data_IF_347477199128
#
_entry.id   IF_347477199128
#
_cell.length_a   1.000
_cell.length_b   1.000
_cell.length_c   1.000
_cell.angle_alpha   90.00
_cell.angle_beta   90.00
_cell.angle_gamma   90.00
#
_symmetry.space_group_name_H-M   'P 1'
#
loop_
_entity.id
_entity.type
_entity.pdbx_description
1 polymer ?
#
# COMPACT_ATOMS: atom_id res chain seq x y z
N UNK A 1 11.66 -6.98 -9.13
CA UNK A 1 11.96 -5.71 -10.18
C UNK A 1 12.30 -4.89 -8.59
N UNK A 2 13.04 -3.78 -9.13
CA UNK A 2 13.49 -2.47 -8.84
C UNK A 2 12.51 -1.24 -8.90
N UNK A 3 10.97 -0.48 -8.61
CA UNK A 3 9.95 -0.02 -9.44
C UNK A 3 9.26 0.68 -8.24
N UNK A 4 8.92 1.73 -8.03
CA UNK A 4 7.69 2.63 -7.77
C UNK A 4 6.71 3.02 -8.43
N UNK A 5 5.23 2.06 -7.63
CA UNK A 5 3.91 2.87 -8.35
C UNK A 5 3.67 3.94 -7.13
N UNK A 6 3.64 4.90 -7.64
CA UNK A 6 2.64 5.92 -6.81
C UNK A 6 0.95 6.05 -7.31
N UNK A 7 0.17 5.29 -6.30
CA UNK A 7 -1.51 5.85 -7.08
C UNK A 7 -1.63 7.06 -6.88
N UNK A 8 -2.35 7.97 -6.90
CA UNK A 8 -3.00 8.88 -6.82
C UNK A 8 -4.32 8.48 -6.41
N UNK A 9 -5.35 8.38 -5.58
CA UNK A 9 -6.24 7.89 -5.07
C UNK A 9 -7.24 8.92 -4.62
N UNK A 10 -8.20 9.75 -5.50
CA UNK A 10 -9.04 10.80 -5.38
C UNK A 10 -10.76 10.24 -5.89
N UNK A 11 -10.66 8.45 -5.67
CA UNK A 11 -11.73 8.14 -5.83
C UNK A 11 -12.98 8.24 -6.41
N UNK A 12 -12.55 8.91 -7.80
CA UNK A 12 -13.37 9.46 -9.14
C UNK A 12 -11.91 9.29 -10.36
N UNK A 13 -12.60 8.88 -11.37
CA UNK A 13 -11.86 9.06 -13.12
C UNK A 13 -12.20 10.96 -13.29
N UNK A 14 -11.04 11.09 -13.12
CA UNK A 14 -11.30 13.03 -13.86
C UNK A 14 -11.15 12.63 -14.95
N UNK A 15 -10.24 12.13 -15.86
CA UNK A 15 -9.73 12.12 -17.45
C UNK A 15 -11.33 12.11 -18.30
N UNK A 16 -11.97 11.57 -17.77
CA UNK A 16 -13.11 10.82 -18.19
C UNK A 16 -14.53 11.79 -17.82
N UNK A 17 -13.98 12.56 -17.09
CA UNK A 17 -14.80 13.69 -16.74
C UNK A 17 -15.63 13.05 -15.41
N UNK A 18 -15.66 12.27 -15.04
CA UNK A 18 -16.15 12.16 -13.15
C UNK A 18 -16.79 10.78 -13.56
N UNK A 19 -16.36 9.70 -14.50
CA UNK A 19 -16.70 8.22 -13.95
C UNK A 19 -16.20 7.80 -12.90
N UNK A 20 -17.37 7.38 -12.15
CA UNK A 20 -16.90 6.66 -10.76
C UNK A 20 -15.43 5.39 -10.97
N UNK A 21 -14.89 5.27 -10.33
CA UNK A 21 -13.16 4.27 -10.00
C UNK A 21 -13.48 3.30 -9.81
N UNK A 22 -12.45 2.07 -9.33
CA UNK A 22 -12.46 1.12 -8.66
C UNK A 22 -12.53 1.40 -7.27
N UNK A 23 -12.16 2.38 -6.71
CA UNK A 23 -12.25 3.03 -5.29
C UNK A 23 -13.07 3.51 -4.82
N UNK A 24 -13.94 3.85 -5.70
CA UNK A 24 -15.07 4.89 -5.39
C UNK A 24 -16.30 4.18 -4.85
N UNK A 25 -16.88 4.93 -3.58
CA UNK A 25 -17.55 4.44 -2.38
C UNK A 25 -18.51 3.85 -3.23
N UNK A 26 -19.22 2.59 -2.74
CA UNK A 26 -20.72 2.48 -3.07
C UNK A 26 -21.98 3.52 -2.90
N UNK A 27 -22.42 3.25 -4.34
CA UNK A 27 -23.27 4.00 -4.21
C UNK A 27 -23.06 5.50 -4.63
N UNK A 28 -21.76 5.76 -4.83
CA UNK A 28 -21.14 7.15 -5.44
C UNK A 28 -22.03 7.62 -7.00
N UNK A 29 -22.75 8.45 -7.17
CA UNK A 29 -23.50 8.87 -7.95
C UNK A 29 -22.48 10.10 -8.66
N UNK A 30 -22.35 9.74 -10.16
CA UNK A 30 -21.85 10.78 -11.24
C UNK A 30 -22.97 11.03 -12.13
N UNK A 31 -22.38 12.01 -13.18
CA UNK A 31 -23.56 12.04 -14.49
C UNK A 31 -23.58 10.33 -15.47
N UNK A 32 -22.55 9.72 -15.34
CA UNK A 32 -22.52 8.27 -15.98
C UNK A 32 -23.06 7.33 -15.25
N UNK A 33 -23.62 7.20 -14.12
CA UNK A 33 -24.01 6.30 -13.02
C UNK A 33 -24.90 6.93 -12.25
N UNK A 34 -26.33 7.58 -12.66
CA UNK A 34 -27.15 8.22 -11.90
C UNK A 34 -27.61 7.60 -10.51
N UNK A 35 -27.21 6.01 -10.83
CA UNK A 35 -28.55 5.58 -9.64
C UNK A 35 -27.27 4.98 -8.63
N UNK A 36 -26.01 5.57 -9.01
CA UNK A 36 -24.34 4.97 -8.09
C UNK A 36 -23.74 4.38 -8.22
N UNK A 37 -22.81 4.11 -7.96
CA UNK A 37 -21.68 3.04 -7.91
C UNK A 37 -22.64 1.55 -7.47
N UNK A 38 -22.12 0.22 -8.37
CA UNK A 38 -22.55 -0.66 -7.50
C UNK A 38 -21.87 -1.51 -7.23
N UNK A 39 -20.60 -1.47 -7.42
CA UNK A 39 -19.96 -1.90 -7.41
C UNK A 39 -18.83 -1.58 -5.49
N UNK A 40 -17.91 -3.38 -5.29
CA UNK A 40 -17.70 -2.21 -3.35
C UNK A 40 -16.26 -2.26 -4.27
N UNK A 41 -15.98 -0.70 -3.06
CA UNK A 41 -14.61 -0.22 -3.16
C UNK A 41 -13.34 -1.03 -3.32
N UNK A 42 -12.38 -0.86 -4.26
CA UNK A 42 -11.38 -2.11 -4.16
C UNK A 42 -10.28 -1.47 -3.01
N UNK A 43 -9.63 -2.03 -2.15
CA UNK A 43 -8.48 -1.38 -1.45
C UNK A 43 -7.43 -1.68 -2.02
N UNK A 44 -6.42 -0.60 -2.58
CA UNK A 44 -5.35 -1.12 -2.91
C UNK A 44 -4.29 -1.25 -2.47
N UNK A 45 -3.85 -1.26 -1.09
CA UNK A 45 -3.10 -1.60 -0.34
C UNK A 45 -3.33 -3.39 -0.14
N UNK A 46 -4.07 -3.73 0.32
CA UNK A 46 -4.74 -4.91 0.55
C UNK A 46 -4.02 -5.90 -0.71
N UNK A 47 -4.23 -5.26 -1.90
CA UNK A 47 -3.89 -5.94 -3.13
C UNK A 47 -2.22 -6.04 -3.64
N UNK A 48 -1.88 -4.88 -2.87
CA UNK A 48 -0.46 -4.50 -3.02
C UNK A 48 0.17 -5.72 -1.88
N UNK A 49 -0.24 -5.39 -0.93
CA UNK A 49 0.43 -6.66 -0.06
C UNK A 49 0.04 -8.48 -0.23
N UNK A 50 -0.65 -8.32 -0.81
CA UNK A 50 -1.74 -9.78 -1.31
C UNK A 50 -0.71 -10.38 -2.26
N UNK A 51 -0.17 -9.19 -3.01
CA UNK A 51 0.91 -9.10 -4.48
C UNK A 51 2.40 -9.38 -3.88
N UNK A 52 2.65 -9.59 -2.49
CA UNK A 52 4.00 -9.36 -2.00
C UNK A 52 4.65 -8.24 -1.99
N UNK A 53 3.93 -7.55 -2.42
CA UNK A 53 4.82 -5.56 -2.65
C UNK A 53 5.81 -5.95 -1.47
N UNK A 54 6.89 -5.76 -1.26
CA UNK A 54 8.03 -5.20 -0.01
C UNK A 54 8.28 -4.16 0.31
N UNK A 55 7.82 -3.11 -0.03
CA UNK A 55 7.49 -1.69 0.39
C UNK A 55 6.24 -1.00 0.15
N UNK A 56 5.32 -0.53 1.28
CA UNK A 56 3.60 -0.69 1.15
C UNK A 56 3.23 0.94 1.67
N UNK A 57 2.90 1.98 1.40
CA UNK A 57 2.86 3.42 2.00
C UNK A 57 1.53 4.15 1.35
N UNK A 58 0.96 4.49 2.96
CA UNK A 58 -0.33 5.71 2.29
C UNK A 58 0.19 6.90 2.82
N UNK A 59 -0.07 7.65 2.09
CA UNK A 59 0.01 9.15 2.68
C UNK A 59 -1.38 10.18 2.15
N UNK A 60 -1.20 11.66 2.32
CA UNK A 60 -2.02 12.24 2.32
C UNK A 60 -1.36 13.28 1.39
N UNK A 61 -1.61 14.04 -0.08
CA UNK A 61 -1.42 15.36 -0.64
C UNK A 61 -1.20 16.57 -0.19
N UNK A 62 -1.89 16.83 1.05
CA UNK A 62 -2.03 18.13 1.53
C UNK A 62 -1.01 18.12 2.73
N UNK A 63 -0.06 16.76 3.03
CA UNK A 63 0.54 16.46 4.31
C UNK A 63 1.99 16.37 3.77
N UNK A 64 2.40 17.67 2.76
CA UNK A 64 3.79 17.52 2.34
C UNK A 64 4.95 17.37 2.98
N UNK A 65 5.08 17.42 4.48
CA UNK A 65 6.71 16.72 5.38
C UNK A 65 6.18 14.96 5.14
N UNK A 66 4.92 14.41 5.15
CA UNK A 66 4.47 13.21 5.45
C UNK A 66 5.17 12.32 3.97
N UNK A 67 4.03 13.41 3.10
CA UNK A 67 4.64 12.56 1.63
C UNK A 67 6.40 12.34 1.30
N UNK A 68 6.15 13.63 1.43
CA UNK A 68 8.15 13.71 0.97
C UNK A 68 8.61 12.74 1.78
N UNK A 69 8.72 12.53 3.39
CA UNK A 69 9.09 11.48 3.93
C UNK A 69 9.05 10.07 3.43
N UNK A 70 7.81 9.68 3.00
CA UNK A 70 7.31 8.56 2.34
C UNK A 70 7.95 7.81 1.16
N UNK A 71 7.70 9.02 0.19
CA UNK A 71 8.65 9.16 -0.70
C UNK A 71 10.06 9.03 -1.25
N UNK A 72 10.69 9.39 -0.16
CA UNK A 72 11.89 9.52 0.13
C UNK A 72 11.84 8.04 0.48
N UNK A 73 11.44 7.16 1.64
CA UNK A 73 12.24 6.06 1.88
C UNK A 73 11.81 5.06 0.97
N UNK A 74 10.46 5.42 0.02
CA UNK A 74 10.24 4.53 -1.20
C UNK A 74 11.14 4.78 -2.17
N UNK A 75 11.53 5.64 -2.52
CA UNK A 75 12.92 5.81 -3.24
C UNK A 75 13.85 4.97 -2.83
N UNK A 76 14.37 4.80 -1.45
CA UNK A 76 15.78 4.25 -1.37
C UNK A 76 15.42 2.95 -1.01
N UNK A 77 14.06 2.24 -0.84
CA UNK A 77 14.22 0.87 -1.20
C UNK A 77 14.42 -0.19 -2.39
N UNK A 78 15.00 -1.17 -1.78
CA UNK A 78 15.41 -2.09 -2.98
C UNK A 78 14.82 -3.03 -3.46
N UNK A 79 13.72 -2.93 -3.90
CA UNK A 79 12.46 -3.55 -4.67
C UNK A 79 10.97 -2.81 -5.27
N UNK A 80 10.00 -3.81 -4.79
CA UNK A 80 8.54 -2.82 -5.32
C UNK A 80 8.36 -2.07 -4.36
N UNK A 81 8.09 -0.94 -4.46
CA UNK A 81 7.25 0.35 -3.82
C UNK A 81 6.07 0.21 -3.89
N UNK A 82 5.11 0.02 -3.36
CA UNK A 82 3.81 0.60 -3.69
C UNK A 82 3.25 1.57 -2.98
N UNK A 83 3.00 2.97 -3.25
CA UNK A 83 2.60 4.48 -2.65
C UNK A 83 0.82 5.02 -2.65
N UNK A 84 -0.14 4.36 -1.94
CA UNK A 84 -1.26 5.41 -2.34
C UNK A 84 -0.81 6.65 -1.86
N UNK A 85 -1.24 7.84 -2.68
CA UNK A 85 -1.99 8.70 -2.25
C UNK A 85 -2.95 9.51 -2.10
N UNK A 86 -4.05 9.75 -0.90
CA UNK A 86 -5.07 9.97 -1.01
C UNK A 86 -4.92 11.68 -1.42
N UNK A 87 -5.75 11.95 -2.49
CA UNK A 87 -5.57 13.30 -2.97
C UNK A 87 -7.21 13.87 -3.34
N UNK A 88 -7.12 15.03 -2.98
CA UNK A 88 -8.63 15.53 -3.43
C UNK A 88 -8.74 15.78 -5.16
N UNK A 89 -9.94 15.74 -5.89
CA UNK A 89 -10.44 16.05 -6.86
C UNK A 89 -11.68 17.25 -7.16
N UNK A 90 -11.00 18.43 -7.02
CA UNK A 90 -11.85 20.00 -6.34
C UNK A 90 -12.58 20.08 -7.95
N UNK A 91 -12.80 19.31 -8.52
CA UNK A 91 -13.45 19.24 -10.08
C UNK A 91 -14.72 18.05 -10.02
N UNK A 92 -14.73 17.11 -9.43
CA UNK A 92 -15.18 15.80 -9.85
C UNK A 92 -15.49 15.21 -8.57
N UNK A 93 -14.52 15.34 -7.40
CA UNK A 93 -15.24 14.75 -6.18
C UNK A 93 -14.76 15.49 -5.10
N UNK A 94 -15.00 16.53 -5.18
CA UNK A 94 -14.62 17.29 -3.96
C UNK A 94 -14.79 16.82 -2.65
N UNK A 95 -13.93 16.95 -1.50
CA UNK A 95 -14.36 16.64 -0.16
C UNK A 95 -14.07 15.24 -0.15
N UNK A 96 -13.59 14.21 -1.02
CA UNK A 96 -13.36 13.10 -0.55
C UNK A 96 -12.86 12.49 0.76
N UNK A 97 -11.95 13.16 0.99
CA UNK A 97 -10.48 12.47 1.67
C UNK A 97 -10.87 14.15 2.97
N UNK A 98 -12.08 14.67 2.95
CA UNK A 98 -12.12 15.58 4.36
C UNK A 98 -11.91 15.20 5.42
N UNK A 99 -12.10 14.38 5.93
CA UNK A 99 -11.92 13.65 7.38
C UNK A 99 -10.33 13.56 7.60
N UNK A 100 -9.56 13.12 6.93
CA UNK A 100 -8.30 13.11 6.81
C UNK A 100 -7.49 14.47 6.39
N UNK A 101 -7.84 15.30 5.68
CA UNK A 101 -7.34 16.77 5.81
C UNK A 101 -7.98 17.46 6.53
N UNK A 102 -8.88 17.85 7.05
CA UNK A 102 -9.53 18.76 7.93
C UNK A 102 -8.92 18.82 9.27
N UNK A 103 -8.27 20.04 9.52
CA UNK A 103 -7.73 20.04 10.81
C UNK A 103 -8.59 19.63 12.41
N UNK A 104 -9.83 19.56 12.19
CA UNK A 104 -11.04 19.91 13.31
C UNK A 104 -11.20 18.21 13.08
N UNK A 105 -11.11 17.26 12.31
CA UNK A 105 -11.19 15.74 12.20
C UNK A 105 -9.71 14.92 12.44
N UNK A 106 -9.23 15.33 11.56
CA UNK A 106 -7.60 14.08 10.95
C UNK A 106 -7.21 13.88 12.47
N UNK A 107 -7.46 14.39 13.65
CA UNK A 107 -6.75 13.88 15.00
C UNK A 107 -7.21 12.89 15.40
N UNK A 108 -8.15 12.64 14.78
CA UNK A 108 -9.58 11.95 15.32
C UNK A 108 -9.84 10.90 14.94
N UNK A 109 -9.18 10.60 13.26
CA UNK A 109 -9.25 9.92 12.11
C UNK A 109 -8.32 9.41 11.96
N UNK A 110 -7.27 10.03 12.03
CA UNK A 110 -5.98 9.28 11.40
C UNK A 110 -5.02 8.63 12.42
N UNK A 111 -4.62 7.65 12.04
CA UNK A 111 -3.01 6.69 12.48
C UNK A 111 -2.46 6.48 12.14
N UNK A 112 -1.15 7.52 12.55
CA UNK A 112 0.19 7.51 12.22
C UNK A 112 1.09 6.29 12.85
N UNK A 113 1.27 5.64 11.48
CA UNK A 113 2.58 4.46 11.43
C UNK A 113 3.58 4.82 12.02
N UNK A 114 4.20 4.25 13.01
CA UNK A 114 5.36 4.28 13.18
C UNK A 114 6.19 3.07 13.96
N UNK A 115 7.02 2.31 13.46
CA UNK A 115 7.82 1.49 13.52
C UNK A 115 7.98 1.23 14.75
N UNK A 116 7.95 0.23 15.43
CA UNK A 116 8.07 0.08 17.07
C UNK A 116 7.74 0.58 17.98
N UNK A 117 5.95 1.56 17.66
CA UNK A 117 4.87 2.07 18.18
C UNK A 117 3.83 1.77 18.63
N UNK A 118 3.04 1.59 19.80
CA UNK A 118 1.82 1.40 19.97
C UNK A 118 0.89 2.22 18.92
N UNK A 119 0.41 1.03 18.46
CA UNK A 119 -1.08 2.40 17.73
C UNK A 119 -1.79 2.83 18.22
N UNK A 120 -2.26 4.51 18.15
CA UNK A 120 -2.52 5.05 19.27
C UNK A 120 -2.78 6.57 18.55
N UNK A 121 -4.19 6.91 18.70
CA UNK A 121 -4.59 8.03 17.85
C UNK A 121 -5.61 9.09 18.83
N UNK A 122 -6.30 9.54 18.34
CA UNK A 122 -6.61 11.18 19.27
C UNK A 122 -6.20 12.00 19.53
N UNK A 123 -7.25 13.19 19.28
CA UNK A 123 -6.37 14.51 19.81
C UNK A 123 -5.69 14.61 21.18
N UNK A 124 -6.08 13.54 22.32
CA UNK A 124 -4.98 13.77 23.20
C UNK A 124 -4.22 12.49 23.62
N UNK A 125 -4.06 11.69 22.15
CA UNK A 125 -3.71 10.03 22.48
C UNK A 125 -4.36 9.19 23.18
N UNK A 126 -5.71 9.41 23.53
CA UNK A 126 -6.62 8.48 24.53
C UNK A 126 -7.17 7.28 23.97
N UNK A 127 -6.70 7.15 22.81
CA UNK A 127 -7.70 5.96 21.97
C UNK A 127 -6.60 4.93 21.62
N UNK A 128 -6.68 4.06 21.39
CA UNK A 128 -5.47 2.81 20.93
C UNK A 128 -6.16 1.41 20.18
N UNK A 129 -5.32 0.79 19.49
CA UNK A 129 -5.79 -0.16 18.49
C UNK A 129 -5.34 -1.79 19.26
N UNK A 130 -6.34 -2.29 20.03
CA UNK A 130 -6.03 -3.36 20.25
C UNK A 130 -6.29 -4.75 19.57
N UNK A 131 -5.85 -6.11 19.80
CA UNK A 131 -6.94 -7.34 19.66
C UNK A 131 -7.74 -8.16 20.46
N UNK A 132 -8.87 -8.34 20.09
CA UNK A 132 -9.96 -9.15 20.68
C UNK A 132 -9.83 -10.31 20.00
N UNK A 133 -9.11 -11.55 20.16
CA UNK A 133 -8.72 -12.83 19.63
C UNK A 133 -8.22 -11.70 18.03
N UNK A 134 -9.05 -12.21 16.83
CA UNK A 134 -8.32 -11.97 15.87
C UNK A 134 -9.01 -10.69 15.17
N UNK A 135 -9.90 -9.77 16.11
CA UNK A 135 -10.48 -8.88 15.56
C UNK A 135 -9.79 -7.45 16.20
N UNK A 136 -9.24 -6.31 15.65
CA UNK A 136 -9.27 -5.24 16.14
C UNK A 136 -10.29 -4.81 16.66
N UNK A 137 -10.01 -4.44 17.93
CA UNK A 137 -10.94 -3.47 18.59
C UNK A 137 -10.12 -2.01 18.80
N UNK A 138 -11.31 -0.59 18.50
CA UNK A 138 -10.67 0.90 19.61
C UNK A 138 -10.81 0.48 20.53
N UNK A 139 -10.00 0.62 21.56
CA UNK A 139 -10.07 1.59 22.96
C UNK A 139 -9.72 2.66 23.75
N UNK A 140 -9.98 2.67 24.92
CA UNK A 140 -9.61 3.98 25.71
C UNK A 140 -8.31 4.29 26.66
N UNK A 141 -7.62 4.63 26.81
CA UNK A 141 -6.29 4.60 27.29
C UNK A 141 -6.93 5.24 28.70
N UNK A 142 -6.11 4.31 29.82
CA UNK A 142 -6.39 5.16 31.07
C UNK A 142 -7.98 4.60 31.79
N UNK A 143 -8.44 3.79 31.48
CA UNK A 143 -10.00 2.47 32.16
C UNK A 143 -9.34 1.17 32.19
N UNK A 144 -8.31 0.57 32.83
CA UNK A 144 -7.66 -0.42 33.09
C UNK A 144 -6.74 -0.70 31.43
N UNK A 145 -6.74 0.23 30.54
CA UNK A 145 -5.77 -0.06 29.50
C UNK A 145 -4.76 0.58 29.41
N UNK A 146 -3.80 -0.32 29.00
CA UNK A 146 -2.48 0.66 29.30
C UNK A 146 -2.00 0.84 27.39
N UNK A 147 -1.06 1.22 27.32
CA UNK A 147 -0.35 1.24 25.92
C UNK A 147 0.25 -0.38 26.01
N UNK A 148 0.73 -1.18 26.85
CA UNK A 148 1.42 -2.63 26.65
C UNK A 148 0.43 -3.77 26.02
N UNK A 149 -1.12 -3.03 26.24
CA UNK A 149 -2.46 -3.79 25.64
C UNK A 149 -2.28 -3.69 24.40
N UNK A 150 -1.52 -2.62 23.58
CA UNK A 150 -2.19 -2.33 22.35
C UNK A 150 -1.62 -2.96 21.48
N UNK A 151 -1.66 -2.46 20.67
CA UNK A 151 -1.28 -3.50 18.77
C UNK A 151 0.41 -2.59 18.78
N UNK A 152 1.31 -3.21 18.31
CA UNK A 152 2.73 -2.46 18.00
C UNK A 152 2.93 -2.42 16.79
N UNK A 153 3.11 -1.47 16.33
CA UNK A 153 3.83 -1.67 14.90
C UNK A 153 4.83 -1.86 14.55
N UNK A 154 4.93 -3.11 13.38
CA UNK A 154 6.18 -3.62 12.93
C UNK A 154 6.19 -3.69 11.09
N UNK A 155 6.30 -2.63 10.75
CA UNK A 155 6.72 -2.39 9.03
C UNK A 155 8.08 -3.38 8.39
N UNK A 156 8.61 -4.24 9.58
CA UNK A 156 9.65 -4.84 9.53
C UNK A 156 9.11 -6.49 9.46
N UNK A 157 7.92 -6.42 9.82
CA UNK A 157 7.36 -7.73 10.07
C UNK A 157 7.36 -8.79 8.47
N UNK A 158 8.21 -10.13 8.76
CA UNK A 158 8.26 -10.40 7.54
C UNK A 158 6.78 -10.97 7.04
N UNK A 159 5.83 -11.33 7.89
CA UNK A 159 5.00 -12.13 7.78
C UNK A 159 3.97 -10.82 7.43
N UNK A 160 3.08 -10.74 6.59
CA UNK A 160 2.36 -9.50 6.11
C UNK A 160 1.26 -9.27 6.88
N UNK A 161 0.71 -9.83 7.57
CA UNK A 161 -0.77 -10.05 8.21
C UNK A 161 -1.25 -8.79 9.11
N UNK A 162 -0.26 -8.35 9.63
CA UNK A 162 -0.28 -6.82 10.40
C UNK A 162 -0.86 -6.21 9.57
N UNK A 163 0.00 -5.77 8.37
CA UNK A 163 0.35 -5.18 7.32
C UNK A 163 -1.48 -4.26 6.56
N UNK A 164 -2.13 -6.10 6.60
CA UNK A 164 -2.95 -6.48 5.55
C UNK A 164 -4.17 -6.12 6.83
N UNK A 165 -4.10 -6.52 8.20
CA UNK A 165 -5.05 -5.92 8.96
C UNK A 165 -5.06 -4.47 8.74
N UNK A 166 -3.83 -3.50 9.34
CA UNK A 166 -4.45 -2.22 9.70
C UNK A 166 -4.46 -1.93 7.96
N UNK A 167 -4.39 -2.74 6.65
CA UNK A 167 -4.96 -1.83 5.33
C UNK A 167 -6.48 -2.28 5.19
N UNK A 168 -7.21 -2.69 6.05
CA UNK A 168 -8.80 -2.36 6.17
C UNK A 168 -9.34 -1.89 7.27
N UNK A 169 -8.19 -1.57 7.95
CA UNK A 169 -8.89 -0.35 8.86
C UNK A 169 -9.18 1.27 8.43
N UNK A 170 -10.61 1.66 8.28
CA UNK A 170 -11.14 2.44 7.43
C UNK A 170 -12.40 3.27 8.36
N UNK A 171 -12.84 4.37 7.92
CA UNK A 171 -13.39 4.67 8.65
C UNK A 171 -14.86 4.37 8.06
N UNK A 172 -16.14 4.42 8.74
CA UNK A 172 -16.26 5.21 10.34
C UNK A 172 -15.86 4.52 11.43
N UNK A 173 -15.49 3.10 11.28
CA UNK A 173 -15.11 1.97 12.05
C UNK A 173 -13.86 1.97 12.66
N UNK A 174 -12.81 1.88 12.67
CA UNK A 174 -11.17 2.98 12.63
C UNK A 174 -10.89 3.80 12.18
N UNK A 175 -9.89 4.25 12.67
CA UNK A 175 -9.28 5.54 12.12
C UNK A 175 -8.04 5.01 10.93
N UNK A 176 -7.75 5.82 9.96
CA UNK A 176 -7.53 5.74 8.82
C UNK A 176 -6.13 5.85 8.88
N UNK A 177 -5.30 4.61 8.76
CA UNK A 177 -4.04 4.51 9.14
C UNK A 177 -2.92 4.63 7.90
N UNK A 178 -2.21 6.09 8.37
CA UNK A 178 -1.08 6.86 6.98
C UNK A 178 0.64 6.40 7.54
N UNK A 179 1.42 6.56 6.55
CA UNK A 179 2.62 6.15 7.03
C UNK A 179 3.28 4.75 6.46
N UNK A 180 4.27 4.16 6.60
CA UNK A 180 4.46 2.76 5.84
C UNK A 180 4.19 1.62 6.58
N UNK A 181 3.64 0.73 5.67
CA UNK A 181 2.46 -0.32 6.25
C UNK A 181 3.60 -1.51 6.82
N UNK A 182 4.48 -1.45 5.33
CA UNK A 182 5.10 -3.02 5.16
C UNK A 182 6.96 -2.30 4.68
N UNK A 183 7.77 -2.40 4.85
CA UNK A 183 8.95 -2.41 4.42
C UNK A 183 10.13 -3.68 4.73
N UNK A 184 10.43 -4.50 3.83
CA UNK A 184 10.81 -5.57 4.01
C UNK A 184 12.09 -5.72 2.93
N UNK A 185 12.70 -6.14 3.10
CA UNK A 185 14.26 -6.64 2.10
C UNK A 185 13.84 -8.30 1.63
N UNK A 186 13.86 -8.24 0.46
CA UNK A 186 14.02 -9.40 0.38
C UNK A 186 14.60 -9.03 -1.44
N UNK A 187 15.17 -10.64 -1.71
CA UNK A 187 16.04 -10.48 -3.55
C UNK A 187 14.95 -10.11 -4.31
N UNK A 188 16.17 -9.18 -5.13
CA UNK A 188 15.14 -9.17 -6.83
C UNK A 188 15.52 -9.98 -7.44
N UNK A 189 14.16 -10.20 -8.33
CA UNK A 189 14.18 -10.97 -9.27
C UNK A 189 14.85 -10.59 -10.32
N UNK A 190 15.09 -9.32 -11.12
CA UNK A 190 16.36 -9.44 -11.54
C UNK A 190 17.59 -9.96 -10.89
N UNK A 191 18.34 -10.02 -10.01
CA UNK A 191 19.62 -9.54 -9.82
C UNK A 191 19.57 -11.37 -9.51
N UNK A 192 18.56 -11.41 -8.92
CA UNK A 192 18.46 -13.47 -8.66
C UNK A 192 18.78 -14.01 -10.37
N UNK A 193 18.13 -13.59 -11.04
CA UNK A 193 17.93 -14.09 -12.87
C UNK A 193 19.41 -13.85 -13.04
N UNK A 194 20.12 -12.66 -12.90
CA UNK A 194 21.39 -12.35 -13.35
C UNK A 194 22.16 -13.22 -12.98
N UNK A 195 22.46 -13.41 -11.75
CA UNK A 195 23.37 -14.55 -11.08
C UNK A 195 22.77 -16.06 -11.43
N UNK A 196 22.07 -16.47 -11.69
CA UNK A 196 21.85 -17.78 -12.90
C UNK A 196 22.41 -17.48 -13.92
N UNK A 197 22.08 -16.22 -14.35
CA UNK A 197 23.21 -16.45 -16.10
C UNK A 197 23.93 -16.33 -15.80
N UNK A 198 24.86 -16.11 -14.70
CA UNK A 198 26.21 -15.55 -14.28
C UNK A 198 26.50 -16.91 -14.13
N UNK A 199 26.25 -17.61 -13.35
CA UNK A 199 26.41 -18.85 -12.55
C UNK A 199 26.10 -20.25 -13.81
N UNK A 200 25.57 -19.60 -14.90
CA UNK A 200 25.69 -21.05 -16.00
C UNK A 200 26.65 -20.48 -17.14
N UNK A 201 26.93 -19.76 -17.37
CA UNK A 201 28.24 -18.91 -18.10
C UNK A 201 29.35 -19.29 -17.02
N UNK A 202 29.62 -19.46 -16.06
CA UNK A 202 30.88 -19.91 -15.72
C UNK A 202 30.48 -21.79 -15.63
N UNK A 203 29.30 -22.00 -15.57
CA UNK A 203 29.96 -23.55 -15.37
C UNK A 203 29.73 -24.47 -16.52
N UNK A 204 29.04 -23.78 -17.63
CA UNK A 204 28.64 -24.12 -19.50
C UNK A 204 29.45 -23.32 -19.93
N UNK A 205 30.27 -22.27 -20.00
CA UNK A 205 30.30 -21.50 -20.90
C UNK A 205 29.66 -20.18 -21.52
N UNK A 206 30.00 -19.12 -22.49
CA UNK A 206 29.14 -18.01 -23.07
C UNK A 206 28.45 -18.85 -24.07
N UNK A 207 28.37 -19.92 -24.45
CA UNK A 207 28.02 -20.86 -25.79
C UNK A 207 28.19 -19.73 -26.81
N UNK A 208 28.21 -20.75 -27.84
CA UNK A 208 28.04 -20.61 -29.49
C UNK A 208 26.74 -20.46 -30.21
N UNK A 209 26.16 -19.23 -31.12
CA UNK A 209 25.16 -19.36 -31.61
C UNK A 209 24.77 -20.34 -32.16
N UNK A 210 26.07 -20.65 -33.58
CA UNK A 210 26.05 -21.94 -34.08
C UNK A 210 25.87 -22.97 -33.85
N UNK A 211 26.20 -23.44 -32.28
CA UNK A 211 26.14 -24.73 -31.95
C UNK A 211 24.68 -24.61 -31.24
N UNK A 212 23.94 -23.17 -30.96
CA UNK A 212 22.58 -23.24 -30.65
C UNK A 212 21.49 -23.71 -32.05
N UNK A 213 22.18 -23.34 -32.94
CA UNK A 213 21.32 -23.55 -34.11
C UNK A 213 21.94 -24.77 -34.58
N UNK A 214 22.56 -26.19 -34.56
CA UNK A 214 22.68 -27.04 -34.72
C UNK A 214 22.39 -28.01 -33.43
N UNK A 215 21.96 -27.38 -32.49
CA UNK A 215 21.58 -28.15 -31.18
C UNK A 215 20.26 -28.96 -31.21
N UNK A 216 19.76 -30.31 -31.03
CA UNK A 216 18.46 -30.94 -31.44
C UNK A 216 18.91 -31.75 -32.47
N UNK A 217 17.17 -31.86 -33.04
CA UNK A 217 17.10 -32.46 -34.13
C UNK A 217 17.20 -31.92 -35.35
N UNK A 218 18.28 -31.91 -36.00
CA UNK A 218 18.51 -31.00 -37.11
C UNK A 218 17.69 -31.73 -38.83
N UNK A 219 17.66 -31.04 -39.57
CA UNK A 219 17.52 -31.81 -41.01
C UNK A 219 18.20 -30.71 -42.21
N UNK A 220 18.51 -31.58 -43.39
CA UNK A 220 18.66 -30.92 -44.65
C UNK A 220 17.59 -30.53 -45.46
N UNK A 221 18.00 -29.55 -45.56
CA UNK A 221 16.86 -28.73 -46.79
C UNK A 221 17.51 -28.70 -47.90
N UNK A 222 16.85 -29.88 -49.10
CA UNK A 222 18.05 -30.42 -50.41
C UNK A 222 17.44 -29.54 -51.22
#
# INVERSE_FOLDING_TARGET
LDVNIVLFNNQIYGLTKGQYSPTSPLGKRTKTSPMGAIDNPLNALSIAIGCEATFVARSIDVNIKHLGMVLQRAAEHEGTAFIEVYQNCNIFNDGAWKYATERETKTETLLELEHGKPLIFGKNREKGIRLNGMNPEVVELGKGVTEDDLLFHDEKADEPSLAYLLSRMRQPDFPEPIGVFRAVDRPRYDDEVQKQIDQAKETLGAGELDQLFASGDTWLVG
#
